data_IF_845324620703
#
_entry.id   IF_845324620703
#
_cell.length_a   1.000
_cell.length_b   1.000
_cell.length_c   1.000
_cell.angle_alpha   90.00
_cell.angle_beta   90.00
_cell.angle_gamma   90.00
#
_symmetry.space_group_name_H-M   'P 1'
#
loop_
_entity.id
_entity.type
_entity.pdbx_description
1 polymer ?
#
# COMPACT_ATOMS: atom_id res chain seq x y z
N UNK A 1 -4.66 3.28 -20.72
CA UNK A 1 -3.57 2.34 -20.35
C UNK A 1 -3.26 2.51 -19.01
N UNK A 2 -3.19 1.65 -18.60
CA UNK A 2 -2.90 1.72 -16.82
C UNK A 2 -1.57 2.39 -16.49
N UNK A 3 -1.87 3.12 -14.63
CA UNK A 3 -0.70 3.93 -14.83
C UNK A 3 0.62 2.95 -14.55
N UNK A 4 0.49 1.95 -14.22
CA UNK A 4 1.76 1.31 -14.43
C UNK A 4 2.64 0.49 -15.65
N UNK A 5 1.97 1.51 -16.71
CA UNK A 5 1.88 0.45 -17.93
C UNK A 5 2.95 1.87 -18.57
N UNK A 6 3.11 2.95 -17.83
CA UNK A 6 3.80 4.49 -18.07
C UNK A 6 4.85 4.32 -17.43
N UNK A 7 5.90 4.64 -17.99
CA UNK A 7 7.35 5.22 -17.35
C UNK A 7 6.92 6.58 -16.17
N UNK A 8 7.81 6.77 -15.05
CA UNK A 8 7.27 8.00 -14.34
C UNK A 8 7.70 9.34 -14.74
N UNK A 9 7.40 10.31 -14.22
CA UNK A 9 7.53 11.69 -14.78
C UNK A 9 9.53 11.34 -14.92
N UNK A 10 9.79 12.36 -15.47
CA UNK A 10 11.40 12.43 -14.98
C UNK A 10 11.86 14.53 -14.95
N UNK A 11 11.64 14.52 -14.25
CA UNK A 11 11.70 16.15 -13.85
C UNK A 11 13.70 16.60 -13.24
N UNK A 12 14.09 17.21 -12.81
CA UNK A 12 15.50 17.16 -12.39
C UNK A 12 15.03 17.83 -11.33
N UNK A 13 16.11 17.71 -10.27
CA UNK A 13 15.62 18.24 -8.21
C UNK A 13 15.79 20.31 -8.98
N UNK A 14 16.52 20.77 -10.14
CA UNK A 14 16.48 22.16 -10.09
C UNK A 14 14.87 22.07 -10.57
N UNK A 15 13.96 21.62 -11.37
CA UNK A 15 12.75 22.03 -11.44
C UNK A 15 11.87 21.67 -10.53
N UNK A 16 11.89 20.59 -9.76
CA UNK A 16 11.65 20.19 -8.48
C UNK A 16 11.63 21.68 -7.32
N UNK A 17 12.46 22.14 -7.20
CA UNK A 17 13.04 23.58 -6.84
C UNK A 17 12.44 24.46 -7.51
N UNK A 18 12.55 24.85 -8.59
CA UNK A 18 11.56 25.61 -9.36
C UNK A 18 9.91 25.88 -8.97
N UNK A 19 9.19 24.65 -9.31
CA UNK A 19 8.05 23.85 -8.94
C UNK A 19 7.30 24.96 -7.53
N UNK A 20 8.46 24.42 -6.65
CA UNK A 20 8.23 24.52 -4.98
C UNK A 20 8.34 26.02 -4.94
N UNK A 21 9.28 26.88 -5.61
CA UNK A 21 9.10 28.37 -5.26
C UNK A 21 8.12 29.08 -6.08
N UNK A 22 7.79 28.22 -6.98
CA UNK A 22 6.60 28.94 -8.23
C UNK A 22 5.57 28.67 -7.45
N UNK A 23 4.69 27.47 -6.70
CA UNK A 23 3.69 26.90 -6.63
C UNK A 23 3.53 27.72 -5.06
N UNK A 24 4.50 26.98 -4.22
CA UNK A 24 4.26 27.43 -2.62
C UNK A 24 5.15 28.53 -2.03
N UNK A 25 6.00 29.46 -3.09
CA UNK A 25 6.85 30.43 -2.53
C UNK A 25 7.90 30.29 -1.81
N UNK A 26 8.28 29.11 -1.73
CA UNK A 26 9.42 28.30 -0.67
C UNK A 26 10.53 28.14 -1.85
N UNK A 27 11.75 28.87 -0.87
CA UNK A 27 13.44 28.36 -0.83
C UNK A 27 13.66 26.99 -0.67
N UNK A 28 14.21 25.94 -1.33
CA UNK A 28 14.17 24.65 -0.59
C UNK A 28 15.79 23.73 -1.14
N UNK A 29 15.83 23.13 0.39
CA UNK A 29 17.43 22.13 -0.80
C UNK A 29 16.28 21.08 -1.24
N UNK A 30 16.45 20.25 -2.20
CA UNK A 30 15.88 19.05 -2.83
C UNK A 30 17.20 17.97 -3.06
N UNK A 31 15.95 16.65 -2.72
CA UNK A 31 16.68 15.30 -2.88
C UNK A 31 15.66 14.39 -3.29
N UNK A 32 16.19 13.57 -4.77
CA UNK A 32 15.20 12.88 -5.20
C UNK A 32 14.82 11.50 -3.65
N UNK A 33 13.34 10.90 -4.02
CA UNK A 33 13.27 10.21 -3.02
C UNK A 33 12.87 8.55 -4.73
N UNK A 34 13.09 7.97 -3.64
CA UNK A 34 12.92 6.16 -4.47
C UNK A 34 11.11 6.61 -4.85
N UNK A 35 10.86 5.83 -5.94
CA UNK A 35 9.15 6.07 -5.86
C UNK A 35 8.86 4.93 -7.09
N UNK A 36 7.60 4.16 -7.14
CA UNK A 36 7.71 3.54 -8.00
C UNK A 36 6.47 4.09 -9.08
N UNK A 37 6.13 4.82 -9.02
CA UNK A 37 4.97 5.24 -10.03
C UNK A 37 4.87 6.25 -10.52
N UNK A 38 5.11 7.86 -9.68
CA UNK A 38 5.10 9.45 -9.23
C UNK A 38 6.64 9.65 -9.07
N UNK A 39 6.63 10.56 -9.47
CA UNK A 39 8.55 10.86 -9.01
C UNK A 39 8.32 12.05 -7.57
N UNK A 40 8.50 11.49 -6.77
CA UNK A 40 8.80 11.99 -5.40
C UNK A 40 10.05 13.04 -5.05
N UNK A 41 9.88 13.78 -4.32
CA UNK A 41 11.08 14.80 -4.27
C UNK A 41 11.07 15.40 -2.28
N UNK A 42 12.05 14.78 -1.24
CA UNK A 42 11.87 15.66 -0.55
C UNK A 42 13.17 16.57 -0.42
N UNK A 43 12.00 17.88 0.12
CA UNK A 43 12.29 19.15 -0.24
C UNK A 43 12.26 19.97 1.76
N UNK A 44 14.01 20.40 1.84
CA UNK A 44 13.80 20.82 3.29
C UNK A 44 14.03 22.41 2.99
N UNK A 45 13.55 22.99 3.94
CA UNK A 45 13.61 25.24 3.77
C UNK A 45 13.96 25.11 4.49
N UNK A 46 15.03 26.72 4.80
CA UNK A 46 15.85 27.10 5.81
C UNK A 46 15.31 27.34 6.96
N UNK A 47 13.88 27.11 7.04
CA UNK A 47 13.57 27.19 8.35
C UNK A 47 13.51 25.55 9.04
N UNK A 48 13.93 24.93 8.66
CA UNK A 48 13.92 23.32 9.17
C UNK A 48 12.58 22.58 8.58
N UNK A 49 11.58 23.47 7.99
CA UNK A 49 10.60 22.69 7.80
C UNK A 49 10.82 21.38 6.57
N UNK A 50 10.07 20.42 6.65
CA UNK A 50 10.50 19.10 5.28
C UNK A 50 9.15 19.29 4.48
N UNK A 51 9.25 18.85 3.62
CA UNK A 51 8.11 18.22 2.97
C UNK A 51 8.08 16.91 1.58
N UNK A 52 7.03 16.69 1.26
CA UNK A 52 7.46 15.72 0.07
C UNK A 52 6.62 16.37 -1.35
N UNK A 53 7.37 16.74 -2.03
CA UNK A 53 6.68 17.13 -3.43
C UNK A 53 6.61 15.77 -4.51
N UNK A 54 5.24 15.46 -4.48
CA UNK A 54 4.78 14.55 -5.10
C UNK A 54 4.23 14.81 -6.94
N UNK A 55 4.88 14.29 -7.67
CA UNK A 55 4.30 14.61 -9.11
C UNK A 55 4.09 13.41 -9.23
N UNK A 56 2.52 13.39 -9.82
CA UNK A 56 2.13 12.09 -10.09
C UNK A 56 2.71 11.65 -11.58
N UNK A 57 2.02 10.62 -12.01
CA UNK A 57 2.41 9.56 -13.36
C UNK A 57 1.55 10.72 -14.17
N UNK A 58 1.86 10.90 -15.79
CA UNK A 58 0.81 11.33 -16.38
C UNK A 58 -0.42 10.88 -16.40
N UNK A 59 -0.73 9.33 -16.71
CA UNK A 59 -1.57 8.62 -17.17
C UNK A 59 -2.72 8.13 -15.33
N UNK A 60 -2.02 9.64 -14.42
CA UNK A 60 -3.00 9.07 -13.34
C UNK A 60 -4.32 9.84 -13.43
N UNK A 61 -5.22 9.85 -12.50
CA UNK A 61 -6.38 9.77 -12.78
C UNK A 61 -6.39 11.18 -11.38
N UNK A 62 -7.18 12.21 -11.94
CA UNK A 62 -7.41 13.26 -10.98
C UNK A 62 -8.11 13.06 -9.63
N UNK A 63 -9.36 12.47 -10.02
CA UNK A 63 -10.30 11.97 -8.96
C UNK A 63 -9.58 10.67 -7.78
N UNK A 64 -8.37 10.48 -8.52
CA UNK A 64 -7.73 9.27 -7.38
C UNK A 64 -6.73 10.18 -6.33
N UNK A 65 -6.20 11.45 -7.21
CA UNK A 65 -5.60 12.24 -6.45
C UNK A 65 -6.14 13.11 -5.62
N UNK A 66 -7.69 13.43 -5.63
CA UNK A 66 -8.12 14.19 -4.77
C UNK A 66 -9.03 13.00 -3.25
N UNK A 67 -9.32 12.05 -4.00
CA UNK A 67 -9.44 10.92 -3.02
C UNK A 67 -8.28 10.98 -1.74
N UNK A 68 -7.10 10.83 -2.56
CA UNK A 68 -6.28 11.01 -1.29
C UNK A 68 -5.84 12.42 -0.36
N UNK A 69 -6.06 13.14 -1.25
CA UNK A 69 -6.26 14.40 -0.19
C UNK A 69 -7.75 14.65 0.80
N UNK A 70 -8.47 13.84 -0.07
CA UNK A 70 -9.71 14.24 0.97
C UNK A 70 -9.35 12.53 2.33
N UNK A 71 -9.07 12.16 1.81
CA UNK A 71 -8.65 11.01 3.01
C UNK A 71 -7.87 11.36 3.94
N UNK A 72 -6.41 12.11 3.60
CA UNK A 72 -5.44 12.52 4.47
C UNK A 72 -6.15 13.58 5.57
N UNK A 73 -6.95 14.88 4.82
CA UNK A 73 -7.85 15.36 5.98
C UNK A 73 -8.89 14.90 6.42
N UNK A 74 -9.53 13.64 6.11
CA UNK A 74 -10.81 12.88 6.97
C UNK A 74 -9.85 11.96 8.18
N UNK A 75 -8.73 11.89 8.37
CA UNK A 75 -8.21 10.79 8.99
C UNK A 75 -8.00 12.27 10.23
N UNK A 76 -6.93 12.89 9.40
CA UNK A 76 -6.52 14.28 10.61
C UNK A 76 -7.39 14.85 11.41
N UNK A 77 -8.81 14.86 10.99
CA UNK A 77 -9.56 15.34 11.03
C UNK A 77 -10.84 14.68 12.72
N UNK A 78 -10.71 13.21 11.73
CA UNK A 78 -11.43 12.11 13.02
C UNK A 78 -10.37 12.02 13.77
N UNK A 79 -9.31 11.03 14.12
CA UNK A 79 -8.62 11.39 15.14
C UNK A 79 -6.73 11.25 14.73
N UNK A 80 -6.75 12.37 15.66
CA UNK A 80 -5.03 13.37 15.86
C UNK A 80 -4.14 12.07 16.11
N UNK A 81 -3.89 11.07 16.61
CA UNK A 81 -3.43 10.63 17.12
C UNK A 81 -3.03 9.23 16.13
N UNK A 82 -3.19 9.45 14.77
CA UNK A 82 -2.76 9.02 13.74
C UNK A 82 -2.43 10.08 12.70
N UNK A 83 -1.33 9.99 12.69
CA UNK A 83 -0.15 10.97 12.19
C UNK A 83 -0.18 10.11 10.31
N UNK A 84 -0.51 11.58 9.54
CA UNK A 84 -0.58 11.43 8.26
C UNK A 84 0.27 12.76 7.71
N UNK A 85 0.24 12.50 6.39
CA UNK A 85 1.02 13.45 5.89
C UNK A 85 -0.38 14.73 5.41
N UNK A 86 -0.03 15.84 6.03
CA UNK A 86 -0.65 16.95 5.45
C UNK A 86 -0.49 18.03 4.71
N UNK A 87 -1.61 18.09 3.21
CA UNK A 87 -1.33 18.48 1.78
C UNK A 87 -1.72 20.00 1.89
N UNK A 88 -0.17 20.85 1.47
CA UNK A 88 0.02 22.15 1.74
C UNK A 88 -0.51 22.48 0.29
N UNK A 89 -1.33 23.72 0.82
CA UNK A 89 -1.58 24.82 -0.07
C UNK A 89 -0.97 25.41 -1.12
N UNK A 90 -0.92 25.39 -2.59
CA UNK A 90 -0.59 26.28 -3.04
C UNK A 90 -0.74 28.04 -2.59
N UNK A 91 0.09 28.98 -3.23
CA UNK A 91 -0.47 30.29 -2.64
C UNK A 91 -1.26 30.85 -3.65
N UNK A 92 -1.83 30.22 -4.49
CA UNK A 92 -2.88 30.34 -5.37
C UNK A 92 -4.47 29.60 -4.53
N UNK A 93 -4.17 28.71 -3.12
CA UNK A 93 -5.19 27.73 -2.21
C UNK A 93 -5.84 26.75 -2.84
N UNK A 94 -5.06 26.06 -3.91
CA UNK A 94 -5.17 24.95 -4.54
C UNK A 94 -4.20 24.21 -3.91
N UNK A 95 -5.00 22.52 -3.69
CA UNK A 95 -4.49 21.62 -3.01
C UNK A 95 -3.44 20.40 -4.12
N UNK A 96 -3.85 20.39 -5.26
CA UNK A 96 -3.60 19.90 -6.28
C UNK A 96 -3.55 21.11 -7.57
N UNK A 97 -2.00 21.10 -8.38
CA UNK A 97 -1.81 21.80 -9.24
C UNK A 97 -1.47 20.89 -11.24
N UNK A 98 -1.37 21.59 -11.72
CA UNK A 98 -1.05 20.94 -12.88
C UNK A 98 0.43 21.35 -13.54
N UNK A 99 1.27 20.88 -13.81
CA UNK A 99 2.68 20.76 -14.05
C UNK A 99 3.03 20.62 -15.37
N UNK A 100 3.15 20.14 -16.57
CA UNK A 100 3.76 19.94 -17.44
C UNK A 100 2.92 18.42 -17.78
N UNK A 101 1.37 18.45 -17.93
CA UNK A 101 1.02 17.19 -17.91
C UNK A 101 0.76 16.26 -16.62
N UNK A 102 1.14 16.36 -15.69
CA UNK A 102 1.21 16.00 -14.51
C UNK A 102 0.25 16.82 -13.45
N UNK A 103 0.32 15.91 -12.03
CA UNK A 103 -0.58 16.70 -11.37
C UNK A 103 0.70 16.80 -10.22
N UNK A 104 0.39 17.54 -9.29
CA UNK A 104 1.62 18.13 -8.19
C UNK A 104 0.99 18.36 -6.81
N UNK A 105 1.46 18.06 -6.00
CA UNK A 105 0.69 17.97 -4.75
C UNK A 105 2.07 18.84 -3.97
N UNK A 106 1.94 19.27 -2.98
CA UNK A 106 2.98 19.27 -1.81
C UNK A 106 2.83 18.43 -0.51
N UNK A 107 3.21 17.62 0.52
CA UNK A 107 2.84 17.27 1.54
C UNK A 107 3.66 17.70 2.77
N UNK A 108 3.57 17.68 3.92
CA UNK A 108 4.31 17.65 5.21
C UNK A 108 5.07 16.24 4.93
N UNK A 109 6.46 16.31 5.38
CA UNK A 109 7.01 14.70 5.44
C UNK A 109 6.84 14.56 7.01
N UNK A 110 6.49 13.17 6.75
CA UNK A 110 6.47 12.58 8.74
C UNK A 110 7.85 11.96 8.93
N UNK A 111 8.20 12.50 10.27
CA UNK A 111 9.56 11.81 10.12
C UNK A 111 9.45 10.16 11.21
N UNK A 112 10.20 9.43 11.47
CA UNK A 112 10.19 8.10 11.69
C UNK A 112 11.07 7.25 10.89
N UNK A 113 10.49 6.09 11.91
CA UNK A 113 11.43 4.91 11.25
C UNK A 113 10.56 4.05 10.73
N UNK A 114 10.63 2.74 9.66
CA UNK A 114 9.96 1.78 9.44
C UNK A 114 9.62 0.79 10.42
N UNK A 115 9.01 -0.04 10.47
CA UNK A 115 9.22 -1.18 10.98
C UNK A 115 9.52 -2.10 10.57
N UNK A 116 9.75 -1.81 9.16
CA UNK A 116 10.96 -2.95 8.57
C UNK A 116 12.52 -2.98 8.49
N UNK A 117 12.91 -1.67 9.30
CA UNK A 117 14.16 -1.76 10.21
C UNK A 117 14.53 -2.50 11.30
N UNK A 118 13.20 -2.64 11.76
CA UNK A 118 13.78 -3.65 13.08
C UNK A 118 13.43 -5.14 13.07
N UNK A 119 14.94 -5.48 12.85
CA UNK A 119 15.04 -6.87 12.93
C UNK A 119 13.98 -7.55 13.68
N UNK A 120 13.50 -8.70 13.83
CA UNK A 120 12.64 -9.81 14.76
C UNK A 120 11.27 -8.76 15.62
N UNK A 121 10.96 -7.96 14.88
CA UNK A 121 9.68 -7.22 15.91
C UNK A 121 8.90 -8.29 16.68
N UNK A 122 8.82 -7.90 18.20
CA UNK A 122 8.36 -8.09 19.02
C UNK A 122 6.86 -8.58 18.79
N UNK A 123 6.49 -9.51 19.55
CA UNK A 123 4.93 -9.62 19.37
C UNK A 123 4.16 -8.18 19.63
N UNK A 124 4.32 -7.54 20.68
CA UNK A 124 3.86 -6.12 21.43
C UNK A 124 3.92 -5.08 20.18
N UNK A 125 4.80 -5.11 19.59
CA UNK A 125 4.84 -3.81 18.44
C UNK A 125 3.88 -4.57 17.44
N UNK A 126 3.57 -5.62 17.17
CA UNK A 126 2.92 -6.42 16.15
C UNK A 126 1.93 -6.34 16.20
N UNK A 127 1.24 -6.03 17.44
CA UNK A 127 -0.41 -6.20 17.78
C UNK A 127 -0.27 -4.65 18.00
N UNK A 128 0.54 -3.74 18.23
CA UNK A 128 0.06 -2.04 18.23
C UNK A 128 0.40 -2.24 16.54
N UNK A 129 0.98 -2.92 16.08
CA UNK A 129 0.87 -2.37 14.41
C UNK A 129 -0.97 -2.64 13.82
N UNK A 130 -1.06 -4.36 14.39
CA UNK A 130 -2.49 -4.22 14.05
C UNK A 130 -3.45 -3.44 14.66
N UNK A 131 -3.98 -3.16 15.47
CA UNK A 131 -4.65 -1.87 16.33
C UNK A 131 -4.28 -0.75 15.33
N UNK A 132 -3.02 -0.29 15.18
CA UNK A 132 -2.62 1.38 14.43
C UNK A 132 -4.24 1.01 12.86
N UNK A 133 -3.80 -0.29 12.34
CA UNK A 133 -4.45 -0.60 10.83
C UNK A 133 -5.73 -0.55 11.60
N UNK A 134 -6.30 -1.05 12.61
CA UNK A 134 -7.52 -1.29 13.10
C UNK A 134 -8.34 0.38 13.28
N UNK A 135 -7.55 1.55 13.85
CA UNK A 135 -7.80 2.75 14.31
C UNK A 135 -7.98 3.20 12.58
N UNK A 136 -6.76 3.15 11.39
CA UNK A 136 -7.11 4.00 10.21
C UNK A 136 -8.53 3.06 9.58
N UNK A 137 -8.66 1.80 9.63
CA UNK A 137 -9.63 1.67 8.94
C UNK A 137 -11.01 1.94 9.74
N UNK A 138 -11.20 1.94 10.98
CA UNK A 138 -12.64 3.07 11.77
C UNK A 138 -12.69 4.02 11.16
N UNK A 139 -11.15 4.52 10.93
CA UNK A 139 -11.92 6.41 10.35
C UNK A 139 -12.09 6.20 9.00
N UNK A 140 -11.73 5.19 8.32
CA UNK A 140 -12.35 4.90 6.80
C UNK A 140 -13.93 4.65 6.83
N UNK A 141 -14.59 4.21 8.36
CA UNK A 141 -15.93 3.39 8.09
C UNK A 141 -17.13 4.45 8.09
N UNK A 142 -16.54 5.73 8.54
CA UNK A 142 -17.56 7.29 8.34
C UNK A 142 -16.78 8.15 7.00
N UNK A 143 -16.06 7.22 6.05
CA UNK A 143 -15.61 8.18 5.31
C UNK A 143 -16.60 8.66 3.89
N UNK A 144 -17.27 9.19 3.74
CA UNK A 144 -18.55 9.43 2.78
C UNK A 144 -17.41 10.31 1.37
N UNK A 145 -17.27 9.10 0.88
CA UNK A 145 -16.47 9.89 -0.54
C UNK A 145 -16.79 8.46 -1.61
N UNK A 146 -17.29 9.24 -3.37
CA UNK A 146 -17.63 8.40 -4.18
C UNK A 146 -17.04 6.84 -4.17
N UNK A 147 -17.68 5.84 -4.61
CA UNK A 147 -17.15 4.76 -4.63
C UNK A 147 -16.26 5.09 -6.66
N UNK A 148 -14.67 5.01 -6.79
CA UNK A 148 -14.48 5.09 -7.94
C UNK A 148 -14.43 4.22 -8.89
N UNK A 149 -14.90 3.05 -8.46
CA UNK A 149 -14.91 1.68 -8.85
C UNK A 149 -13.85 1.49 -9.97
N UNK A 150 -12.67 2.18 -9.32
CA UNK A 150 -11.27 1.59 -9.71
C UNK A 150 -10.99 -0.07 -9.69
N UNK A 151 -10.22 -0.09 -11.41
CA UNK A 151 -9.81 -1.48 -11.51
C UNK A 151 -8.67 -1.23 -11.29
N UNK A 152 -8.45 -1.56 -9.92
CA UNK A 152 -7.09 -1.45 -9.58
C UNK A 152 -6.27 -2.81 -9.28
N UNK A 153 -5.05 -2.63 -9.85
CA UNK A 153 -4.02 -3.52 -10.04
C UNK A 153 -4.10 -4.76 -8.74
N UNK A 154 -3.51 -4.18 -7.53
CA UNK A 154 -3.18 -5.04 -6.40
C UNK A 154 -4.70 -4.62 -5.41
N UNK A 155 -5.66 -4.61 -5.77
CA UNK A 155 -7.16 -4.80 -5.26
C UNK A 155 -7.42 -6.47 -5.82
N UNK A 156 -7.29 -6.87 -4.46
CA UNK A 156 -7.26 -8.76 -4.07
C UNK A 156 -8.60 -9.14 -5.26
N UNK A 157 -9.22 -8.48 -5.05
CA UNK A 157 -10.40 -8.73 -5.93
C UNK A 157 -10.26 -9.02 -7.55
N UNK A 158 -9.59 -8.24 -8.02
CA UNK A 158 -8.69 -8.44 -9.56
C UNK A 158 -8.15 -9.33 -9.93
N UNK A 159 -8.60 -10.70 -9.97
CA UNK A 159 -8.26 -12.29 -9.93
C UNK A 159 -8.10 -12.19 -11.59
N UNK A 160 -8.65 -11.16 -12.70
CA UNK A 160 -8.69 -11.27 -13.95
C UNK A 160 -7.34 -10.90 -14.22
N UNK A 161 -6.75 -9.99 -13.52
CA UNK A 161 -5.41 -9.73 -14.01
C UNK A 161 -4.29 -10.99 -13.80
N UNK A 162 -4.27 -11.67 -12.57
CA UNK A 162 -3.43 -12.58 -12.46
C UNK A 162 -3.85 -13.58 -13.62
N UNK A 163 -5.18 -13.93 -13.99
CA UNK A 163 -5.38 -14.72 -15.01
C UNK A 163 -4.76 -14.86 -16.55
N UNK A 164 -4.80 -13.36 -16.86
CA UNK A 164 -4.75 -12.42 -17.82
C UNK A 164 -2.99 -12.38 -18.16
N UNK A 165 -2.33 -11.96 -16.71
CA UNK A 165 -0.73 -11.52 -17.04
C UNK A 165 0.05 -13.31 -16.64
N UNK A 166 0.02 -14.11 -16.55
CA UNK A 166 0.33 -15.55 -15.98
C UNK A 166 1.15 -15.53 -17.21
N UNK A 167 1.05 -15.21 -18.06
CA UNK A 167 1.24 -15.59 -19.70
C UNK A 167 3.11 -14.90 -19.55
N UNK A 168 3.41 -13.80 -18.67
CA UNK A 168 4.28 -12.93 -18.29
C UNK A 168 5.38 -13.86 -17.24
N UNK A 169 4.55 -14.64 -16.78
CA UNK A 169 5.94 -15.65 -16.10
C UNK A 169 6.32 -17.27 -16.67
N UNK A 170 7.34 -17.04 -16.65
CA UNK A 170 8.00 -18.04 -17.72
C UNK A 170 8.28 -19.47 -17.51
N UNK A 171 8.22 -19.87 -16.20
CA UNK A 171 8.03 -21.39 -15.28
C UNK A 171 6.32 -21.85 -15.43
N UNK A 172 6.53 -23.29 -15.93
CA UNK A 172 4.98 -23.44 -16.19
C UNK A 172 4.63 -24.13 -14.53
N UNK A 173 6.05 -24.78 -14.16
CA UNK A 173 5.73 -25.09 -12.51
C UNK A 173 5.14 -23.68 -11.32
N UNK A 174 6.01 -22.28 -12.07
CA UNK A 174 5.37 -21.54 -11.15
C UNK A 174 4.23 -20.63 -11.49
N UNK A 175 3.77 -21.05 -13.04
CA UNK A 175 2.39 -20.32 -13.63
C UNK A 175 1.69 -21.82 -12.68
N UNK A 176 1.57 -22.67 -12.61
CA UNK A 176 0.53 -23.88 -11.53
C UNK A 176 0.57 -23.52 -10.28
N UNK A 177 1.78 -23.02 -9.65
CA UNK A 177 1.76 -22.62 -8.11
C UNK A 177 0.85 -20.85 -8.06
N UNK A 178 0.65 -20.14 -8.70
CA UNK A 178 -0.43 -19.20 -9.12
C UNK A 178 -1.36 -19.58 -9.51
N UNK A 179 -1.76 -20.62 -10.36
CA UNK A 179 -3.27 -20.98 -10.57
C UNK A 179 -3.81 -22.35 -9.44
N UNK A 180 -3.09 -22.43 -8.54
CA UNK A 180 -3.43 -23.05 -7.92
C UNK A 180 -3.92 -22.05 -6.65
N UNK A 181 -3.63 -20.71 -6.19
CA UNK A 181 -4.05 -19.85 -5.42
C UNK A 181 -5.16 -19.20 -5.75
N UNK A 182 -5.22 -18.89 -7.21
CA UNK A 182 -6.56 -18.55 -8.09
C UNK A 182 -7.63 -19.20 -7.79
N UNK A 183 -7.84 -20.73 -7.96
CA UNK A 183 -8.67 -21.18 -7.73
C UNK A 183 -8.93 -21.83 -6.06
N UNK A 184 -7.89 -21.65 -5.47
CA UNK A 184 -8.82 -21.57 -3.82
C UNK A 184 -9.09 -20.33 -3.57
N UNK A 185 -8.80 -19.04 -4.26
CA UNK A 185 -9.92 -17.88 -3.90
C UNK A 185 -10.74 -18.31 -4.83
N UNK A 186 -11.46 -18.49 -5.51
CA UNK A 186 -12.39 -18.95 -6.54
C UNK A 186 -13.51 -19.91 -5.98
N UNK A 187 -12.58 -20.92 -4.76
CA UNK A 187 -13.32 -21.89 -4.34
C UNK A 187 -13.78 -21.24 -2.73
N UNK A 188 -13.29 -20.33 -2.20
CA UNK A 188 -12.97 -19.99 -0.85
C UNK A 188 -14.02 -18.48 -0.33
N UNK A 189 -13.39 -17.51 -1.41
CA UNK A 189 -13.60 -16.47 -1.47
C UNK A 189 -14.60 -16.08 -2.36
N UNK A 190 -14.77 -16.22 -3.43
CA UNK A 190 -16.23 -15.65 -4.07
C UNK A 190 -17.64 -16.22 -3.51
N UNK A 191 -17.70 -17.50 -2.91
CA UNK A 191 -18.89 -17.86 -2.32
C UNK A 191 -19.27 -17.10 -1.68
N UNK A 192 -18.06 -16.47 -0.93
CA UNK A 192 -18.59 -15.88 0.43
C UNK A 192 -18.31 -14.35 0.41
N UNK A 193 -17.86 -14.24 -0.45
CA UNK A 193 -17.54 -11.78 -0.64
C UNK A 193 -19.22 -11.60 -0.28
N UNK A 194 -20.15 -11.84 -0.63
CA UNK A 194 -21.15 -10.80 -0.06
C UNK A 194 -21.60 -11.08 1.17
N UNK A 195 -20.48 -11.50 2.19
CA UNK A 195 -20.20 -11.55 3.63
C UNK A 195 -19.45 -10.72 3.90
N UNK A 196 -18.37 -10.48 3.31
CA UNK A 196 -17.12 -9.42 3.50
C UNK A 196 -17.52 -8.11 3.66
N UNK A 197 -17.16 -7.35 4.63
CA UNK A 197 -17.83 -5.97 4.64
C UNK A 197 -16.49 -5.37 3.25
N UNK A 198 -16.84 -4.12 2.83
CA UNK A 198 -16.37 -3.26 2.03
C UNK A 198 -16.22 -1.66 2.66
N UNK A 199 -15.10 -1.08 2.30
CA UNK A 199 -14.72 -0.06 2.50
C UNK A 199 -13.60 0.90 1.51
N UNK A 200 -13.01 2.21 1.88
CA UNK A 200 -12.06 2.72 1.40
C UNK A 200 -11.20 2.09 2.27
N UNK A 201 -9.97 1.90 2.27
CA UNK A 201 -9.01 0.90 3.23
C UNK A 201 -7.75 1.71 2.30
N UNK A 202 -6.15 1.46 3.46
CA UNK A 202 -5.17 2.56 2.59
C UNK A 202 -4.84 0.76 1.74
N UNK A 203 -5.01 0.19 1.72
CA UNK A 203 -4.49 -1.07 0.85
C UNK A 203 -3.18 -1.50 0.62
N UNK A 204 -2.44 -0.58 1.54
CA UNK A 204 -0.61 -0.61 1.19
C UNK A 204 0.12 -0.39 2.73
N UNK A 205 -0.96 -0.51 3.55
CA UNK A 205 -0.38 -0.33 5.20
C UNK A 205 0.37 -0.91 5.63
N UNK A 206 1.51 -1.45 4.72
CA UNK A 206 2.77 -2.47 5.13
C UNK A 206 3.58 -1.70 6.29
N UNK A 207 4.97 -2.96 6.34
CA UNK A 207 6.53 -2.61 6.65
C UNK A 207 6.61 -1.55 6.20
N UNK A 208 6.96 -1.27 5.21
CA UNK A 208 7.71 -0.06 4.84
C UNK A 208 6.71 1.36 4.55
N UNK A 209 5.78 1.22 5.22
CA UNK A 209 4.81 2.67 5.01
C UNK A 209 4.13 2.80 6.31
N UNK A 210 4.02 2.20 7.35
CA UNK A 210 3.76 2.66 9.18
C UNK A 210 5.12 2.79 9.30
N UNK A 211 4.69 4.28 10.17
CA UNK A 211 6.21 4.67 10.69
C UNK A 211 5.97 4.29 12.21
N UNK A 212 7.22 3.71 13.39
CA UNK A 212 7.75 4.19 14.40
C UNK A 212 8.15 6.08 14.94
N UNK A 213 7.64 6.00 15.69
CA UNK A 213 8.65 7.15 16.83
C UNK A 213 9.62 6.66 17.36
N UNK A 214 10.48 7.82 17.26
CA UNK A 214 11.97 7.77 18.52
C UNK A 214 11.45 6.71 19.73
N UNK A 215 10.58 6.94 20.18
CA UNK A 215 10.14 5.32 21.66
C UNK A 215 10.22 4.09 21.06
N UNK A 216 9.54 4.05 19.28
CA UNK A 216 9.50 2.47 19.01
C UNK A 216 8.19 1.95 18.83
N UNK A 217 7.26 3.24 18.96
CA UNK A 217 5.93 3.04 18.73
C UNK A 217 5.11 3.38 17.75
N UNK A 218 4.45 2.46 17.16
CA UNK A 218 3.67 3.08 16.18
C UNK A 218 2.79 4.31 15.97
N UNK A 219 3.25 5.47 14.80
CA UNK A 219 3.31 6.87 15.10
C UNK A 219 2.36 7.42 13.72
N UNK A 220 2.75 6.67 12.40
CA UNK A 220 1.74 7.44 11.61
C UNK A 220 1.67 6.05 10.59
N UNK A 221 1.33 6.59 9.15
CA UNK A 221 1.40 6.00 7.91
C UNK A 221 1.17 7.09 6.82
N UNK A 222 2.24 6.26 5.66
CA UNK A 222 2.33 7.70 4.54
C UNK A 222 1.81 6.90 3.17
N UNK A 223 2.19 7.22 1.89
CA UNK A 223 1.46 6.80 0.82
C UNK A 223 0.54 5.99 0.71
N UNK A 224 -0.87 6.81 0.42
CA UNK A 224 -2.04 6.32 0.10
C UNK A 224 -2.07 6.37 -1.69
N UNK A 225 -1.48 5.82 -2.24
CA UNK A 225 -1.22 6.47 -3.54
C UNK A 225 -2.32 4.77 -3.73
N UNK A 226 -2.34 3.60 -3.24
CA UNK A 226 -3.09 2.17 -3.48
C UNK A 226 -4.25 2.41 -3.00
N UNK A 227 -4.67 3.29 -2.34
CA UNK A 227 -6.62 3.12 -1.61
C UNK A 227 -7.45 2.85 -2.85
N UNK A 228 -7.77 1.48 -1.87
CA UNK A 228 -9.40 1.20 -2.58
C UNK A 228 -10.48 1.21 -2.26
N UNK A 229 -11.95 0.61 -2.45
CA UNK A 229 -13.28 0.98 -1.98
C UNK A 229 -13.02 -0.67 -2.03
N UNK A 230 -12.41 -1.33 -1.25
CA UNK A 230 -12.17 -2.75 -1.66
C UNK A 230 -13.07 -3.70 0.08
N UNK A 231 -12.59 -5.14 0.37
CA UNK A 231 -12.54 -5.80 1.31
C UNK A 231 -12.16 -5.28 2.17
N UNK A 232 -12.56 -4.52 3.59
CA UNK A 232 -12.03 -4.53 4.86
C UNK A 232 -10.69 -5.17 4.69
N UNK A 233 -10.72 -6.71 4.94
CA UNK A 233 -10.03 -7.98 5.53
C UNK A 233 -8.53 -7.76 4.36
N UNK A 234 -8.72 -7.18 3.44
CA UNK A 234 -7.46 -7.00 2.86
C UNK A 234 -6.62 -5.84 3.23
N UNK A 235 -6.99 -5.04 3.98
CA UNK A 235 -5.70 -4.41 4.60
C UNK A 235 -5.22 -5.13 5.49
N UNK A 236 -5.71 -5.86 6.13
CA UNK A 236 -4.78 -6.76 7.11
C UNK A 236 -3.99 -7.67 6.04
N UNK A 237 -4.31 -8.65 5.35
CA UNK A 237 -4.02 -9.36 4.46
C UNK A 237 -2.56 -8.81 3.59
N UNK A 238 -2.61 -7.06 3.24
CA UNK A 238 -1.67 -6.34 2.59
C UNK A 238 -0.72 -6.24 3.72
N UNK A 239 -0.61 -5.97 5.12
CA UNK A 239 0.05 -5.86 6.07
C UNK A 239 0.74 -6.68 6.11
N UNK A 240 -0.08 -8.04 6.63
CA UNK A 240 0.68 -9.43 6.55
C UNK A 240 1.50 -9.97 5.68
N UNK A 241 1.25 -9.69 4.38
CA UNK A 241 1.82 -10.32 3.12
C UNK A 241 3.41 -10.16 3.34
N UNK A 242 3.60 -8.79 3.62
CA UNK A 242 5.02 -8.27 3.63
C UNK A 242 5.75 -8.59 4.91
N UNK A 243 4.96 -8.56 5.58
CA UNK A 243 5.66 -8.79 7.10
C UNK A 243 5.85 -10.46 7.32
N UNK A 244 5.38 -11.35 6.46
CA UNK A 244 5.82 -12.71 6.52
C UNK A 244 6.37 -13.70 5.48
N UNK A 245 6.89 -12.57 4.23
CA UNK A 245 7.55 -13.47 2.92
C UNK A 245 8.44 -14.60 3.61
N UNK A 246 9.69 -13.68 4.37
CA UNK A 246 10.49 -14.66 4.63
C UNK A 246 10.47 -15.04 5.79
N UNK A 247 9.47 -15.51 6.50
CA UNK A 247 9.07 -16.21 7.97
C UNK A 247 9.01 -17.52 7.63
N UNK A 248 9.62 -18.25 8.08
CA UNK A 248 9.84 -19.77 8.10
C UNK A 248 8.22 -20.42 8.74
N UNK A 249 7.90 -19.35 10.18
CA UNK A 249 6.91 -19.97 10.98
C UNK A 249 6.13 -18.71 11.40
N UNK A 250 4.92 -18.08 10.53
CA UNK A 250 4.67 -16.67 10.66
C UNK A 250 3.39 -16.96 10.90
N UNK A 251 3.01 -18.14 11.61
CA UNK A 251 1.75 -18.09 12.28
C UNK A 251 1.54 -16.91 13.83
N UNK A 252 3.01 -17.00 14.52
CA UNK A 252 3.02 -16.17 15.37
C UNK A 252 2.59 -14.44 14.86
N UNK A 253 3.20 -14.13 14.38
CA UNK A 253 3.28 -12.76 13.21
C UNK A 253 1.94 -12.29 13.15
N UNK A 254 1.22 -13.28 12.08
CA UNK A 254 0.05 -13.25 12.10
C UNK A 254 -1.06 -13.28 12.78
N UNK A 255 -0.93 -14.01 14.12
CA UNK A 255 -1.55 -14.11 15.30
C UNK A 255 -1.72 -12.68 16.13
N UNK A 256 -0.33 -12.14 16.30
CA UNK A 256 -0.17 -10.65 16.88
C UNK A 256 -0.74 -9.83 15.97
N UNK A 257 -0.26 -9.70 15.16
CA UNK A 257 -0.91 -8.58 14.07
C UNK A 257 -2.89 -8.38 14.25
N UNK A 258 -2.95 -9.85 14.03
CA UNK A 258 -5.18 -10.12 14.02
C UNK A 258 -5.39 -9.60 15.42
N UNK A 259 -4.82 -9.89 16.27
CA UNK A 259 -5.00 -9.97 17.72
C UNK A 259 -4.97 -8.02 18.26
N UNK A 260 -4.05 -7.27 17.62
CA UNK A 260 -4.14 -6.29 17.66
C UNK A 260 -5.52 -5.48 16.71
N UNK A 261 -5.64 -6.04 15.85
CA UNK A 261 -6.53 -5.21 14.68
C UNK A 261 -7.95 -5.31 15.16
N UNK A 262 -8.22 -6.72 15.60
CA UNK A 262 -9.50 -7.40 16.43
C UNK A 262 -9.96 -6.59 17.91
N UNK A 263 -8.58 -5.89 18.34
CA UNK A 263 -9.01 -5.66 19.52
C UNK A 263 -9.79 -4.03 19.60
N UNK A 264 -9.55 -3.29 18.24
CA UNK A 264 -9.77 -2.31 18.01
C UNK A 264 -11.19 -2.09 16.76
N UNK A 265 -11.19 -3.21 15.23
CA UNK A 265 -11.78 -3.18 14.73
C UNK A 265 -12.36 -4.51 14.52
N UNK A 266 -12.93 -5.37 15.30
CA UNK A 266 -13.39 -6.38 15.51
C UNK A 266 -13.57 -7.03 13.85
N UNK A 267 -12.77 -8.09 12.86
CA UNK A 267 -13.80 -8.72 11.91
C UNK A 267 -14.81 -9.96 12.54
N UNK A 268 -15.66 -10.07 11.11
CA UNK A 268 -16.38 -11.45 11.47
C UNK A 268 -16.24 -12.70 10.86
N UNK A 269 -16.43 -13.01 11.53
CA UNK A 269 -15.84 -15.29 11.27
C UNK A 269 -15.51 -15.34 9.96
N UNK A 270 -16.10 -15.05 8.95
CA UNK A 270 -15.58 -14.96 7.25
C UNK A 270 -14.78 -14.10 6.81
N UNK A 271 -14.90 -12.90 7.35
CA UNK A 271 -13.46 -12.21 7.26
C UNK A 271 -11.99 -12.92 7.74
N UNK A 272 -12.07 -13.52 8.48
CA UNK A 272 -11.06 -13.89 9.45
C UNK A 272 -10.91 -15.45 8.74
N UNK A 273 -11.58 -16.05 8.05
CA UNK A 273 -11.36 -17.46 7.24
C UNK A 273 -10.99 -16.84 6.32
N UNK A 274 -11.39 -15.66 5.84
CA UNK A 274 -10.74 -15.48 4.57
C UNK A 274 -9.45 -14.71 4.39
N UNK A 275 -8.97 -14.73 5.47
CA UNK A 275 -7.67 -14.05 5.70
C UNK A 275 -6.18 -14.13 4.83
N UNK A 276 -6.14 -15.73 5.14
CA UNK A 276 -4.97 -16.74 4.94
C UNK A 276 -4.59 -16.42 3.11
N UNK A 277 -6.21 -16.43 2.90
CA UNK A 277 -6.67 -17.32 1.30
C UNK A 277 -5.91 -15.24 0.50
N UNK A 278 -6.66 -14.98 1.27
CA UNK A 278 -6.25 -12.78 0.78
C UNK A 278 -5.19 -12.92 0.98
N UNK A 279 -4.00 -13.38 1.93
CA UNK A 279 -2.72 -13.03 2.01
C UNK A 279 -1.77 -13.90 0.66
N UNK A 280 -2.29 -14.89 0.62
CA UNK A 280 -1.73 -15.39 -0.44
C UNK A 280 -2.19 -15.16 -1.73
N UNK A 281 -2.85 -14.64 -2.32
CA UNK A 281 -3.38 -13.92 -3.29
C UNK A 281 -2.87 -12.71 -3.61
N UNK A 282 -2.60 -11.89 -2.32
CA UNK A 282 -1.88 -10.69 -2.32
C UNK A 282 -0.45 -10.84 -2.95
N UNK A 283 0.38 -12.16 -2.44
CA UNK A 283 1.48 -12.71 -2.81
C UNK A 283 1.70 -13.19 -4.26
N UNK A 284 0.55 -13.68 -4.60
CA UNK A 284 0.26 -13.50 -6.67
C UNK A 284 0.70 -12.55 -7.42
N UNK A 285 -0.31 -11.37 -6.56
CA UNK A 285 -0.15 -10.16 -7.19
C UNK A 285 1.30 -9.24 -7.29
N UNK A 286 2.11 -9.39 -6.58
CA UNK A 286 3.70 -9.42 -6.59
C UNK A 286 4.49 -9.87 -7.36
N UNK A 287 4.27 -11.19 -7.27
CA UNK A 287 5.27 -12.02 -8.46
C UNK A 287 4.62 -11.75 -9.80
N UNK A 288 3.27 -12.18 -10.04
CA UNK A 288 2.92 -11.71 -11.69
C UNK A 288 3.18 -10.72 -11.91
N UNK A 289 3.01 -9.15 -11.03
CA UNK A 289 3.34 -7.78 -11.37
C UNK A 289 4.85 -7.88 -11.47
N UNK A 290 5.25 -8.35 -10.68
CA UNK A 290 7.10 -8.06 -11.13
C UNK A 290 7.50 -8.73 -12.28
N UNK A 291 6.89 -9.86 -12.85
CA UNK A 291 7.13 -10.06 -13.75
C UNK A 291 6.61 -9.51 -15.43
N UNK A 292 5.29 -9.15 -15.42
CA UNK A 292 4.86 -8.41 -16.11
C UNK A 292 5.87 -6.85 -16.59
N UNK A 293 5.83 -6.57 -15.38
CA UNK A 293 6.53 -5.18 -14.96
C UNK A 293 8.53 -5.00 -15.73
N UNK A 294 8.50 -6.04 -15.67
CA UNK A 294 9.87 -6.48 -16.14
C UNK A 294 10.27 -6.20 -17.07
N UNK A 295 9.21 -7.10 -17.52
CA UNK A 295 9.10 -7.33 -19.64
C UNK A 295 8.54 -5.32 -20.03
N UNK A 296 8.22 -4.49 -19.07
CA UNK A 296 7.97 -3.36 -19.52
C UNK A 296 9.45 -2.36 -19.59
N UNK A 297 10.32 -2.47 -18.14
CA UNK A 297 10.91 -1.79 -17.67
C UNK A 297 12.23 -2.30 -17.20
N UNK A 298 12.90 -3.39 -17.86
CA UNK A 298 13.90 -4.58 -17.69
C UNK A 298 15.16 -4.18 -17.03
N UNK A 299 15.20 -2.48 -16.77
CA UNK A 299 16.42 -1.53 -16.30
C UNK A 299 16.26 -1.23 -15.10
N UNK A 300 14.84 -1.71 -14.51
CA UNK A 300 14.18 -0.78 -13.01
C UNK A 300 14.29 -2.03 -12.19
N UNK A 301 15.61 -2.37 -11.62
CA UNK A 301 15.80 -3.10 -10.42
C UNK A 301 14.88 -3.28 -9.17
N UNK A 302 14.39 -1.91 -8.85
CA UNK A 302 13.25 -2.36 -8.01
C UNK A 302 12.13 -3.17 -7.62
N UNK A 303 11.22 -2.88 -9.45
CA UNK A 303 10.77 -3.99 -9.32
C UNK A 303 10.47 -5.46 -8.78
N UNK A 304 11.92 -6.05 -8.64
CA UNK A 304 11.78 -7.47 -8.50
C UNK A 304 12.60 -7.33 -6.72
N UNK A 305 12.15 -6.42 -6.25
CA UNK A 305 12.78 -6.74 -4.64
C UNK A 305 12.55 -7.67 -4.15
N UNK A 306 10.98 -7.30 -3.72
CA UNK A 306 10.19 -8.52 -2.96
C UNK A 306 9.92 -9.80 -3.73
N UNK A 307 9.89 -9.80 -5.04
CA UNK A 307 9.80 -11.28 -5.85
C UNK A 307 10.19 -12.40 -5.38
N UNK A 308 11.79 -12.57 -4.98
CA UNK A 308 11.98 -13.96 -4.57
C UNK A 308 11.44 -14.44 -3.45
N UNK A 309 11.47 -13.51 -2.44
CA UNK A 309 10.72 -14.39 -1.27
C UNK A 309 9.23 -14.76 -1.41
N UNK A 310 8.14 -13.73 -2.26
CA UNK A 310 7.09 -14.33 -2.25
C UNK A 310 6.50 -15.69 -3.13
N UNK A 311 8.05 -15.96 -4.30
CA UNK A 311 8.00 -16.95 -4.29
C UNK A 311 8.19 -18.15 -3.42
N UNK A 312 8.95 -18.23 -2.63
CA UNK A 312 9.76 -18.90 -1.72
C UNK A 312 8.49 -19.29 -1.00
N UNK A 313 7.64 -17.88 -0.46
CA UNK A 313 6.17 -17.75 0.43
C UNK A 313 5.07 -18.62 -0.47
N UNK A 314 4.94 -18.53 -1.74
CA UNK A 314 3.87 -19.09 -2.09
C UNK A 314 4.68 -20.78 -2.17
N UNK A 315 5.35 -20.86 -2.60
CA UNK A 315 5.70 -22.42 -2.80
C UNK A 315 5.85 -22.90 -1.35
N UNK A 316 6.26 -22.49 -0.40
CA UNK A 316 6.17 -23.24 1.00
C UNK A 316 4.77 -23.69 1.28
N UNK A 317 3.35 -22.22 0.88
CA UNK A 317 1.77 -22.21 1.36
C UNK A 317 1.23 -23.68 0.41
N UNK A 318 1.61 -23.60 -0.98
CA UNK A 318 0.81 -24.34 -2.05
C UNK A 318 0.56 -25.84 -1.64
N UNK A 319 1.36 -26.28 -0.29
CA UNK A 319 1.18 -27.56 -0.16
C UNK A 319 0.60 -27.68 1.53
N UNK A 320 0.39 -26.33 1.85
CA UNK A 320 -0.76 -26.25 3.42
C UNK A 320 -2.08 -26.28 3.13
N UNK A 321 -2.86 -26.87 3.59
CA UNK A 321 -4.43 -27.40 3.50
C UNK A 321 -4.87 -25.74 4.68
N UNK A 322 -5.14 -24.56 3.66
CA UNK A 322 -4.81 -23.07 3.83
C UNK A 322 -6.18 -23.34 4.36
N UNK A 323 -7.53 -23.89 4.72
CA UNK A 323 -8.62 -24.30 5.40
C UNK A 323 -8.30 -24.37 7.16
N UNK A 324 -7.06 -25.30 6.97
CA UNK A 324 -6.82 -25.83 8.17
C UNK A 324 -6.02 -24.79 8.99
N UNK A 325 -5.53 -23.54 8.26
CA UNK A 325 -4.14 -22.69 8.59
C UNK A 325 -5.52 -22.13 9.87
N UNK A 326 -4.88 -21.97 11.27
CA UNK A 326 -5.42 -21.40 12.24
C UNK A 326 -4.98 -20.20 12.91
N UNK A 327 -5.40 -18.98 12.30
CA UNK A 327 -5.12 -17.44 12.77
C UNK A 327 -5.10 -17.68 14.60
N UNK A 328 -6.30 -18.01 15.22
CA UNK A 328 -6.46 -18.33 16.65
C UNK A 328 -6.31 -19.78 16.86
#
# INVERSE_FOLDING_TARGET
>A
MSVISFPPSRFSPSEAHQIAKTLYGFEVSVKVLDSERDQNFYLKREDGKEFVLKISNPAEDVELIKLQVASLKHIANFDSSIQVPSTIQTVGGEFISRHNGCFIRLQSFLAGHFIKDIENPESFLLEEFGAFLGKLDVSFREFDYPDLKRKWIWDVRNIDFLKSHLVYIESESDKAVVRHFIANYQLNIVPNEKYLRTQYIHNDGNDYNVLLNDNGHISGVIDFGDMAHTFLASELAVAITYLILEEAEPETKIKSVVQGFQSVYPLRDEEIESLIHLVCVRACFSVVTANYRKKLFPENKYISVTEPYAWTFLKNFADKELNNFKIY
#
